data_IF_060327814208
#
_entry.id   IF_060327814208
#
_cell.length_a   1.000
_cell.length_b   1.000
_cell.length_c   1.000
_cell.angle_alpha   90.00
_cell.angle_beta   90.00
_cell.angle_gamma   90.00
#
_symmetry.space_group_name_H-M   'P 1'
#
loop_
_entity.id
_entity.type
_entity.pdbx_description
1 polymer ?
#
# COMPACT_ATOMS: atom_id res chain seq x y z
N UNK A 1 2.95 8.53 25.43
CA UNK A 1 3.34 7.76 24.59
C UNK A 1 2.57 7.90 23.40
N UNK A 2 3.19 8.38 22.35
CA UNK A 2 2.99 8.39 20.87
C UNK A 2 2.96 7.11 20.01
N UNK A 3 2.30 6.85 18.91
CA UNK A 3 3.20 5.63 18.22
C UNK A 3 2.65 6.29 16.77
N UNK A 4 3.85 5.66 15.84
CA UNK A 4 3.44 5.56 14.06
C UNK A 4 3.04 4.67 13.67
N UNK A 5 1.74 3.97 12.93
CA UNK A 5 2.04 2.27 12.33
C UNK A 5 1.56 2.49 11.20
N UNK A 6 2.10 1.81 10.17
CA UNK A 6 1.77 1.47 9.16
C UNK A 6 1.09 0.02 8.77
N UNK A 7 0.48 0.26 8.14
CA UNK A 7 -0.58 -1.54 7.87
C UNK A 7 -0.64 -1.75 6.73
N UNK A 8 0.27 -2.69 5.85
CA UNK A 8 0.11 -3.03 4.34
C UNK A 8 -0.49 -4.33 4.10
N UNK A 9 -1.11 -4.04 3.45
CA UNK A 9 -2.35 -5.79 2.84
C UNK A 9 -2.07 -5.15 1.65
N UNK A 10 -1.61 -6.67 0.95
CA UNK A 10 -1.67 -7.19 -0.35
C UNK A 10 -2.80 -8.58 -0.63
N UNK A 11 -3.57 -8.35 -1.36
CA UNK A 11 -4.67 -9.63 -2.01
C UNK A 11 -4.35 -9.79 -3.25
N UNK A 12 -4.52 -11.08 -3.60
CA UNK A 12 -4.00 -11.67 -4.65
C UNK A 12 -5.65 -11.26 -5.27
N UNK A 13 -6.00 -11.54 -6.75
CA UNK A 13 -7.45 -11.68 -7.42
C UNK A 13 -7.64 -12.50 -8.40
N UNK A 14 -7.35 -13.26 -8.44
CA UNK A 14 -7.61 -14.67 -9.88
C UNK A 14 -8.87 -14.23 -10.46
N UNK A 15 -8.53 -14.23 -11.92
CA UNK A 15 -9.20 -14.05 -12.67
C UNK A 15 -9.86 -12.40 -12.73
N UNK A 16 -9.51 -11.80 -12.20
CA UNK A 16 -9.46 -10.38 -11.64
C UNK A 16 -8.56 -8.92 -11.89
N UNK A 17 -7.47 -9.68 -12.22
CA UNK A 17 -5.69 -8.61 -12.62
C UNK A 17 -5.26 -9.24 -11.34
N UNK A 18 -4.10 -7.75 -11.95
CA UNK A 18 -2.98 -7.87 -10.48
C UNK A 18 -3.50 -7.65 -9.24
N UNK A 19 -2.99 -8.48 -7.80
CA UNK A 19 -3.02 -7.94 -6.78
C UNK A 19 -3.50 -6.94 -6.58
N UNK A 20 -4.26 -6.60 -5.56
CA UNK A 20 -4.79 -5.19 -5.06
C UNK A 20 -3.31 -4.95 -3.91
N UNK A 21 -3.14 -4.09 -3.32
CA UNK A 21 -2.02 -3.66 -2.47
C UNK A 21 -2.87 -2.32 -2.02
N UNK A 22 -2.61 -2.10 -0.44
CA UNK A 22 -3.17 -0.95 0.45
C UNK A 22 -1.93 -1.00 1.40
N UNK A 23 -1.85 0.78 1.38
CA UNK A 23 -1.05 0.78 2.54
C UNK A 23 -1.98 2.00 3.58
N UNK A 24 -2.08 1.52 4.53
CA UNK A 24 -2.52 2.74 5.45
C UNK A 24 -1.81 3.49 6.87
N UNK A 25 -1.62 4.64 6.85
CA UNK A 25 -0.18 5.44 7.95
C UNK A 25 -1.44 6.39 8.76
N UNK A 26 -1.02 5.38 10.35
CA UNK A 26 -1.63 6.43 11.80
C UNK A 26 -0.60 6.59 12.49
N UNK A 27 -0.65 7.76 12.99
CA UNK A 27 -0.26 8.48 14.30
C UNK A 27 -1.63 8.38 15.35
N UNK A 28 -0.77 7.53 16.44
CA UNK A 28 -1.84 7.61 17.25
C UNK A 28 -2.97 6.71 16.82
N UNK A 29 -4.39 7.10 16.75
CA UNK A 29 -5.51 6.40 16.56
C UNK A 29 -6.25 7.02 15.29
N UNK A 30 -5.34 8.16 14.51
CA UNK A 30 -5.78 9.22 13.65
C UNK A 30 -4.92 8.76 12.10
N UNK A 31 -6.07 8.08 11.39
CA UNK A 31 -5.15 7.65 9.98
C UNK A 31 -4.50 9.20 9.74
N UNK A 32 -3.60 9.58 9.17
CA UNK A 32 -3.02 10.47 8.14
C UNK A 32 -2.49 10.22 6.72
N UNK A 33 -2.84 9.20 5.98
CA UNK A 33 -1.96 8.65 4.51
C UNK A 33 -2.51 7.49 4.32
N UNK A 34 -2.82 7.36 3.01
CA UNK A 34 -3.27 6.21 2.55
C UNK A 34 -2.63 5.85 0.88
N UNK A 35 -2.77 4.66 0.74
CA UNK A 35 -1.77 4.25 -1.03
C UNK A 35 -2.92 3.21 -1.03
N UNK A 36 -3.64 3.54 -2.71
CA UNK A 36 -4.46 2.46 -2.90
C UNK A 36 -3.66 1.81 -4.28
N UNK A 37 -3.43 0.89 -4.75
CA UNK A 37 -2.82 0.37 -6.36
C UNK A 37 -4.28 0.08 -7.10
N UNK A 38 -5.40 -0.14 -6.45
CA UNK A 38 -6.79 0.17 -7.46
C UNK A 38 -7.20 1.48 -7.52
N UNK A 39 -6.74 2.95 -7.57
CA UNK A 39 -7.16 4.22 -8.25
C UNK A 39 -6.35 4.23 -9.18
N UNK A 40 -7.90 4.82 -9.52
CA UNK A 40 -7.23 5.28 -11.51
C UNK A 40 -5.80 5.73 -11.57
N UNK A 41 -5.11 6.49 -10.21
CA UNK A 41 -4.17 7.39 -10.16
C UNK A 41 -3.26 7.01 -8.85
N UNK A 42 -3.01 5.78 -8.84
CA UNK A 42 -2.50 5.59 -7.71
C UNK A 42 -0.90 6.15 -7.33
N UNK A 43 -1.46 7.19 -6.00
CA UNK A 43 -0.41 8.18 -5.02
C UNK A 43 -0.60 7.68 -3.92
N UNK A 44 0.26 8.05 -3.30
CA UNK A 44 0.12 8.74 -2.01
C UNK A 44 -0.76 9.86 -1.65
N UNK A 45 -2.00 9.54 -0.57
CA UNK A 45 -2.80 10.71 -0.50
C UNK A 45 -3.00 10.72 1.22
N UNK A 46 -3.22 12.25 1.34
CA UNK A 46 -3.55 12.68 2.57
C UNK A 46 -5.23 12.66 3.44
N UNK A 47 -4.84 12.11 4.61
CA UNK A 47 -6.26 11.76 5.29
C UNK A 47 -6.46 12.23 6.49
N UNK A 48 -5.29 13.20 6.82
CA UNK A 48 -5.71 14.32 8.07
C UNK A 48 -4.98 15.69 7.15
N UNK A 49 -5.30 16.79 7.48
CA UNK A 49 -5.61 18.03 7.49
C UNK A 49 -4.32 18.47 7.48
N UNK A 50 -3.34 18.18 8.44
CA UNK A 50 -1.43 18.45 9.38
C UNK A 50 -0.65 18.10 8.44
N UNK A 51 -1.54 16.72 7.53
CA UNK A 51 -0.16 16.43 6.46
C UNK A 51 0.07 16.91 5.49
N UNK A 52 -1.29 17.89 4.63
CA UNK A 52 -1.48 18.55 3.63
C UNK A 52 -0.21 19.85 3.28
N UNK A 53 0.55 19.62 4.74
CA UNK A 53 1.18 20.95 4.32
C UNK A 53 2.93 20.60 3.50
N UNK A 54 2.69 19.29 3.53
CA UNK A 54 3.74 18.81 3.48
C UNK A 54 3.73 18.81 1.89
N UNK A 55 5.60 18.88 1.19
CA UNK A 55 5.62 19.61 -0.27
C UNK A 55 5.83 18.50 -1.09
N UNK A 56 5.45 18.65 -2.48
CA UNK A 56 5.47 17.05 -3.31
C UNK A 56 6.91 16.36 -3.35
N UNK A 57 7.85 16.78 -2.62
CA UNK A 57 8.89 16.03 -2.77
C UNK A 57 8.39 15.21 -1.86
N UNK A 58 7.64 15.09 -0.96
CA UNK A 58 7.41 14.23 0.32
C UNK A 58 6.42 12.85 -0.63
N UNK A 59 5.37 13.56 -0.85
CA UNK A 59 4.28 12.87 -2.12
C UNK A 59 4.76 11.59 -2.74
N UNK A 60 5.28 12.88 -3.51
CA UNK A 60 6.33 11.72 -4.83
C UNK A 60 7.17 10.70 -4.40
N UNK A 61 7.89 11.20 -3.57
CA UNK A 61 8.93 10.07 -2.76
C UNK A 61 8.22 8.82 -2.42
N UNK A 62 6.82 8.99 -1.16
CA UNK A 62 5.99 8.25 -0.48
C UNK A 62 5.56 7.41 -2.05
N UNK A 63 4.73 7.98 -2.65
CA UNK A 63 4.33 7.49 -3.75
C UNK A 63 5.01 6.48 -4.89
N UNK A 64 5.97 6.59 -4.68
CA UNK A 64 7.60 5.59 -5.19
C UNK A 64 7.91 4.33 -4.46
N UNK A 65 7.82 4.65 -3.52
CA UNK A 65 7.85 3.33 -2.42
C UNK A 65 6.69 2.46 -2.10
N UNK A 66 5.33 3.33 -1.79
CA UNK A 66 4.68 1.93 -2.18
C UNK A 66 3.97 1.62 -3.73
N UNK A 67 4.57 2.09 -4.77
CA UNK A 67 4.38 1.66 -5.97
C UNK A 67 5.73 0.65 -6.02
N UNK A 68 6.78 0.65 -4.93
CA UNK A 68 7.88 -0.67 -5.00
C UNK A 68 7.49 -1.60 -4.22
N UNK A 69 6.53 -1.34 -3.47
CA UNK A 69 5.98 -2.26 -2.51
C UNK A 69 5.10 -3.20 -3.37
N UNK A 70 3.94 -2.61 -3.83
CA UNK A 70 3.30 -3.17 -4.17
C UNK A 70 3.85 -4.07 -5.53
N UNK A 71 4.61 -4.35 -6.43
CA UNK A 71 5.19 -4.93 -7.48
C UNK A 71 6.29 -5.95 -6.53
N UNK A 72 7.03 -5.73 -5.47
CA UNK A 72 7.80 -6.71 -4.01
C UNK A 72 6.56 -7.77 -3.39
N UNK A 73 5.26 -7.08 -3.04
CA UNK A 73 4.44 -7.99 -2.55
C UNK A 73 3.20 -8.86 -3.56
N UNK A 74 3.45 -8.40 -4.95
CA UNK A 74 3.21 -9.18 -5.98
C UNK A 74 3.90 -10.35 -5.89
N UNK A 75 4.91 -9.96 -5.99
CA UNK A 75 6.17 -11.66 -6.26
C UNK A 75 6.67 -12.38 -5.22
N UNK A 76 5.86 -11.92 -3.64
CA UNK A 76 5.58 -12.95 -2.24
C UNK A 76 4.34 -13.29 -2.59
N UNK A 77 3.16 -12.52 -2.93
CA UNK A 77 1.78 -14.05 -3.05
C UNK A 77 2.31 -14.69 -3.91
N UNK A 78 2.80 -15.00 -4.82
CA UNK A 78 3.12 -15.61 -6.03
C UNK A 78 4.33 -16.46 -5.12
N UNK A 79 5.10 -16.32 -4.74
CA UNK A 79 6.04 -17.15 -3.58
C UNK A 79 5.30 -17.94 -2.86
N UNK A 80 4.37 -17.04 -2.15
CA UNK A 80 3.81 -17.99 -1.31
C UNK A 80 2.62 -18.86 -1.59
N UNK A 81 2.01 -18.74 -3.01
CA UNK A 81 1.10 -20.01 -3.36
C UNK A 81 1.92 -21.07 -3.70
N UNK A 82 3.14 -20.72 -4.26
CA UNK A 82 4.18 -21.99 -4.88
C UNK A 82 4.79 -22.77 -3.59
N UNK A 83 5.45 -22.07 -2.34
CA UNK A 83 5.41 -22.48 -0.85
C UNK A 83 4.62 -23.58 -0.33
N UNK A 84 3.37 -23.26 -0.66
CA UNK A 84 2.24 -23.74 -0.21
C UNK A 84 1.44 -24.97 -0.85
N UNK A 85 1.86 -24.98 -1.63
CA UNK A 85 1.33 -26.14 -3.24
C UNK A 85 -0.11 -25.39 -3.45
N UNK A 86 -0.42 -24.24 -3.19
CA UNK A 86 -1.63 -23.57 -3.47
C UNK A 86 -2.16 -23.40 -5.14
N UNK A 87 -2.75 -23.35 -5.59
CA UNK A 87 -2.98 -23.11 -7.19
C UNK A 87 -3.34 -21.52 -7.55
N UNK A 88 -2.87 -21.05 -8.44
CA UNK A 88 -3.14 -20.15 -9.34
C UNK A 88 -4.81 -20.05 -9.94
N UNK A 89 -5.62 -19.46 -9.20
CA UNK A 89 -6.86 -19.61 -9.29
C UNK A 89 -7.32 -19.16 -11.10
#
# INVERSE_FOLDING_TARGET
SHSMRYFDTAMSRPGRGEPRFISVGYVDDTQFVRFDSDAASPREEPRAPWIEQEGPEYWDRNTQIFKTNTQTDRENLRTALRYYNQSEA
#
